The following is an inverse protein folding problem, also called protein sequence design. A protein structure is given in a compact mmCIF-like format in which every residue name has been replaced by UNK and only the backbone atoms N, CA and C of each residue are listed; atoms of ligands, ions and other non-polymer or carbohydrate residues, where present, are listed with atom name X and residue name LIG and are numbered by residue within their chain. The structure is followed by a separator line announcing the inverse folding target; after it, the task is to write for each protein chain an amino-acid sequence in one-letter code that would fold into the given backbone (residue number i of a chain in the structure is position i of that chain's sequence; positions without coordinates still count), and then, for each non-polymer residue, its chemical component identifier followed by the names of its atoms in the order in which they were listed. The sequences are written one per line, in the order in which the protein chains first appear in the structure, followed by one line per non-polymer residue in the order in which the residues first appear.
data_IF_081243967497
#
_entry.id   IF_081243967497
#
_cell.length_a   1.000
_cell.length_b   1.000
_cell.length_c   1.000
_cell.angle_alpha   90.00
_cell.angle_beta   90.00
_cell.angle_gamma   90.00
#
_symmetry.space_group_name_H-M   'P 1'
#
loop_
_entity.id
_entity.type
_entity.pdbx_description
1 polymer ?
#
# COMPACT_ATOMS: atom_id res chain seq x y z
N UNK A 1 5.11 0.41 -14.84
CA UNK A 1 4.59 -0.89 -14.17
C UNK A 1 4.91 -0.10 -12.85
N UNK A 2 3.89 0.21 -11.86
CA UNK A 2 3.52 0.67 -10.62
C UNK A 2 4.16 -0.67 -9.85
N UNK A 3 4.02 -1.77 -10.08
CA UNK A 3 3.84 -2.81 -9.26
C UNK A 3 5.36 -3.73 -9.80
N UNK A 4 6.03 -4.54 -8.29
CA UNK A 4 7.25 -4.86 -8.37
C UNK A 4 6.88 -6.03 -7.48
N UNK A 5 7.32 -7.06 -8.50
CA UNK A 5 7.20 -8.59 -7.53
C UNK A 5 8.67 -8.83 -6.46
N UNK A 6 8.80 -9.05 -5.56
CA UNK A 6 9.66 -9.14 -4.23
C UNK A 6 9.52 -10.71 -3.36
N UNK A 7 10.63 -11.46 -3.11
CA UNK A 7 10.50 -12.69 -2.45
C UNK A 7 9.48 -13.76 -2.70
N UNK A 8 8.64 -13.74 -3.89
CA UNK A 8 7.71 -14.43 -4.72
C UNK A 8 6.35 -14.38 -3.98
N UNK A 9 6.25 -13.01 -3.93
CA UNK A 9 5.13 -12.10 -3.60
C UNK A 9 5.04 -10.99 -4.79
N UNK A 10 3.60 -11.19 -5.21
CA UNK A 10 3.39 -9.70 -6.39
C UNK A 10 1.94 -9.11 -5.59
N UNK A 11 2.13 -7.61 -5.90
CA UNK A 11 1.04 -7.36 -5.68
C UNK A 11 -0.57 -7.70 -6.25
N UNK A 12 -1.29 -7.66 -5.09
CA UNK A 12 -2.65 -7.79 -5.67
C UNK A 12 -3.39 -6.58 -5.73
N UNK A 13 -4.08 -6.29 -6.36
CA UNK A 13 -4.66 -4.99 -6.50
C UNK A 13 -5.65 -5.26 -7.37
N UNK A 14 -7.16 -4.74 -6.75
CA UNK A 14 -8.40 -4.75 -7.05
C UNK A 14 -8.64 -4.09 -8.57
N UNK A 15 -9.39 -4.55 -9.66
CA UNK A 15 -9.45 -4.02 -10.82
C UNK A 15 -9.85 -2.28 -10.54
N UNK A 16 -11.02 -1.90 -9.91
CA UNK A 16 -11.03 -0.82 -10.10
C UNK A 16 -10.24 0.26 -8.50
N UNK A 17 -9.12 -0.15 -8.53
CA UNK A 17 -8.26 0.79 -7.60
C UNK A 17 -7.31 1.81 -8.58
N UNK A 18 -7.81 2.82 -8.48
CA UNK A 18 -6.60 4.08 -8.97
C UNK A 18 -5.03 4.29 -8.37
N UNK A 19 -4.36 3.92 -9.44
CA UNK A 19 -3.24 3.32 -9.17
C UNK A 19 -1.90 5.25 -9.91
N UNK A 20 -1.64 6.49 -9.35
CA UNK A 20 -0.85 6.76 -10.46
C UNK A 20 0.38 6.60 -10.67
N UNK A 21 0.73 7.14 -12.13
CA UNK A 21 1.97 6.39 -12.66
C UNK A 21 3.49 6.50 -12.02
N UNK A 22 3.31 7.53 -11.32
CA UNK A 22 4.55 7.22 -10.33
C UNK A 22 4.15 6.63 -8.94
N UNK A 23 3.44 5.78 -8.17
CA UNK A 23 3.38 5.07 -7.66
C UNK A 23 4.24 3.97 -7.82
N UNK A 24 5.05 3.30 -6.16
CA UNK A 24 5.87 2.58 -6.32
C UNK A 24 4.75 1.19 -5.43
N UNK A 25 4.65 -0.02 -5.77
CA UNK A 25 3.67 -0.89 -4.92
C UNK A 25 4.37 -2.27 -5.21
N UNK A 26 4.99 -2.72 -3.50
CA UNK A 26 5.95 -3.78 -4.14
C UNK A 26 5.88 -4.68 -3.18
N UNK A 27 6.34 -5.98 -3.48
CA UNK A 27 6.12 -7.26 -2.78
C UNK A 27 4.67 -7.31 -2.58
N UNK A 28 4.28 -7.82 -0.92
CA UNK A 28 3.14 -8.67 -0.38
C UNK A 28 2.39 -7.39 -0.21
N UNK A 29 1.56 -7.08 -1.21
CA UNK A 29 0.52 -6.02 -0.95
C UNK A 29 -0.75 -5.98 -1.37
N UNK A 30 -1.79 -6.17 -0.50
CA UNK A 30 -2.90 -6.46 -0.77
C UNK A 30 -3.79 -5.01 -0.96
N UNK A 31 -4.84 -4.70 -2.07
CA UNK A 31 -5.60 -3.32 -1.97
C UNK A 31 -6.92 -4.00 -2.38
N UNK A 32 -8.02 -3.47 -1.64
CA UNK A 32 -8.88 -3.62 -1.60
C UNK A 32 -10.14 -2.72 -3.05
N UNK A 33 -10.77 -3.00 -3.20
CA UNK A 33 -11.73 -2.11 -3.83
C UNK A 33 -11.72 -0.51 -3.67
N UNK A 34 -12.09 0.04 -5.03
CA UNK A 34 -12.20 1.43 -4.92
C UNK A 34 -11.44 2.01 -4.16
N UNK A 35 -10.64 1.90 -3.88
CA UNK A 35 -9.25 2.39 -3.12
C UNK A 35 -8.17 2.94 -4.07
N UNK A 36 -7.43 4.04 -3.64
CA UNK A 36 -7.14 5.06 -4.76
C UNK A 36 -5.67 5.52 -3.76
N UNK A 37 -4.80 4.80 -4.79
CA UNK A 37 -2.67 5.29 -4.61
C UNK A 37 -2.40 6.19 -5.56
N UNK A 38 -2.49 8.03 -4.74
CA UNK A 38 -1.51 9.02 -5.24
C UNK A 38 -0.58 9.01 -6.00
N UNK A 39 0.13 10.18 -5.74
CA UNK A 39 1.39 10.02 -7.27
C UNK A 39 2.33 10.42 -5.84
N UNK A 40 3.37 9.78 -6.14
CA UNK A 40 4.67 9.65 -5.41
C UNK A 40 4.68 8.67 -4.50
N UNK A 41 3.46 7.89 -3.93
CA UNK A 41 3.09 7.06 -3.08
C UNK A 41 4.35 5.74 -3.14
N UNK A 42 4.49 5.50 -2.25
CA UNK A 42 5.48 3.78 -1.77
C UNK A 42 4.90 3.10 -0.96
N UNK A 43 4.43 2.08 -1.30
CA UNK A 43 4.11 0.88 -0.52
C UNK A 43 4.57 -0.15 -0.57
N UNK A 44 5.55 -0.68 0.47
CA UNK A 44 6.44 -1.36 0.35
C UNK A 44 6.33 -2.62 1.52
N UNK A 45 5.38 -4.20 0.60
CA UNK A 45 5.43 -5.14 1.37
C UNK A 45 6.61 -6.15 1.26
N UNK A 46 7.94 -5.77 1.17
CA UNK A 46 9.18 -6.52 1.59
C UNK A 46 9.44 -7.49 2.03
N UNK A 47 9.51 -7.10 3.44
CA UNK A 47 9.72 -7.83 4.67
C UNK A 47 8.64 -7.89 5.64
N UNK A 48 7.33 -7.45 5.29
CA UNK A 48 5.98 -7.98 6.50
C UNK A 48 5.04 -7.52 5.34
N UNK A 49 3.55 -7.87 5.37
CA UNK A 49 2.44 -7.50 4.30
C UNK A 49 1.82 -6.51 4.66
N UNK A 50 1.40 -5.91 3.88
CA UNK A 50 0.66 -4.15 4.06
C UNK A 50 -0.78 -4.51 3.09
N UNK A 51 -1.45 -4.62 4.26
CA UNK A 51 -3.00 -4.85 4.03
C UNK A 51 -3.85 -3.59 3.79
N UNK A 52 -4.65 -3.30 2.71
CA UNK A 52 -5.29 -1.78 2.18
C UNK A 52 -6.71 -2.34 2.24
N UNK A 53 -7.92 -2.13 3.09
CA UNK A 53 -9.15 -2.17 2.68
C UNK A 53 -9.95 -1.63 1.55
N UNK A 54 -11.06 -1.68 1.18
CA UNK A 54 -12.17 -0.93 0.62
C UNK A 54 -12.34 0.26 0.73
N UNK A 55 -12.63 1.11 -0.15
CA UNK A 55 -12.25 2.86 -0.20
C UNK A 55 -11.47 3.41 0.37
N UNK A 56 -10.29 2.82 0.86
CA UNK A 56 -8.92 3.44 1.54
C UNK A 56 -8.39 4.66 0.15
N UNK A 57 -8.22 5.49 0.80
CA UNK A 57 -7.16 6.64 -0.32
C UNK A 57 -5.56 6.82 0.97
N UNK A 58 -4.66 6.33 -0.27
CA UNK A 58 -2.91 6.83 0.44
C UNK A 58 -2.77 8.18 -0.67
N UNK A 59 -2.59 9.47 0.00
CA UNK A 59 -2.48 10.76 -0.84
C UNK A 59 -1.16 10.71 -0.94
N UNK A 60 -1.09 11.80 -1.66
CA UNK A 60 0.15 11.70 -2.45
C UNK A 60 1.40 11.86 -1.49
N UNK A 61 2.94 11.46 -1.97
CA UNK A 61 4.30 11.48 -1.17
C UNK A 61 3.97 10.68 0.16
N UNK A 62 2.60 9.82 0.39
CA UNK A 62 3.01 8.54 2.03
C UNK A 62 3.83 7.30 1.40
N UNK A 63 4.05 6.89 2.72
CA UNK A 63 5.05 5.57 2.88
C UNK A 63 4.44 4.78 3.74
N UNK A 64 4.48 3.72 3.11
CA UNK A 64 3.71 2.66 4.27
C UNK A 64 4.89 1.48 4.42
N UNK A 65 5.29 0.57 5.36
CA UNK A 65 6.16 -0.32 5.37
C UNK A 65 6.08 -0.86 6.66
N UNK A 66 6.67 -2.00 7.02
CA UNK A 66 6.48 -2.62 8.53
C UNK A 66 7.72 -2.70 9.18
N UNK A 67 7.64 -3.35 10.00
CA UNK A 67 9.04 -3.96 10.83
C UNK A 67 9.32 -5.06 10.35
N UNK A 68 10.69 -5.54 9.85
CA UNK A 68 10.65 -7.20 9.75
C UNK A 68 10.62 -8.25 10.40
N UNK A 69 10.02 -9.25 10.26
CA UNK A 69 9.41 -10.21 11.23
C UNK A 69 8.65 -9.61 12.57
N UNK A 70 8.28 -8.43 12.41
CA UNK A 70 7.38 -8.31 13.28
C UNK A 70 6.31 -7.76 13.21
N UNK A 71 5.91 -6.74 12.67
CA UNK A 71 4.80 -5.69 12.38
C UNK A 71 4.54 -5.63 10.89
N UNK A 72 3.27 -6.13 10.31
CA UNK A 72 3.06 -5.14 9.18
C UNK A 72 2.30 -3.85 8.80
N UNK A 73 1.57 -3.25 8.20
CA UNK A 73 0.63 -2.41 8.30
C UNK A 73 -0.75 -3.30 7.55
N UNK A 74 -1.85 -2.68 8.02
CA UNK A 74 -3.06 -2.93 7.72
C UNK A 74 -4.02 -1.49 8.14
N UNK A 75 -4.74 -1.42 7.18
CA UNK A 75 -5.83 -0.38 7.11
C UNK A 75 -7.21 -1.25 6.68
N UNK A 76 -7.85 -0.49 7.88
CA UNK A 76 -9.06 -0.75 7.29
C UNK A 76 -10.21 -0.39 5.99
N UNK A 77 -11.46 -0.82 6.03
CA UNK A 77 -11.81 0.12 4.79
C UNK A 77 -12.14 1.44 5.09
N UNK A 78 -12.44 2.27 4.15
CA UNK A 78 -12.78 3.86 4.51
C UNK A 78 -11.69 4.58 5.10
N UNK A 79 -10.51 4.31 5.15
CA UNK A 79 -9.84 5.02 5.64
C UNK A 79 -9.09 6.22 5.09
N UNK A 80 -8.81 7.16 5.45
CA UNK A 80 -8.30 8.13 4.62
C UNK A 80 -6.53 8.66 5.21
N UNK A 81 -5.57 8.26 4.44
CA UNK A 81 -4.32 8.21 4.63
C UNK A 81 -3.41 9.94 3.90
N UNK A 82 -4.05 11.04 4.60
CA UNK A 82 -3.18 12.25 4.35
C UNK A 82 -1.93 12.26 3.04
N UNK A 83 -1.63 13.74 2.83
CA UNK A 83 -0.24 13.70 2.06
C UNK A 83 0.87 13.43 2.85
N UNK A 84 1.70 12.85 2.30
CA UNK A 84 3.18 12.85 3.08
C UNK A 84 3.18 11.95 4.29
N UNK A 85 2.56 11.08 4.76
CA UNK A 85 2.15 10.77 6.04
C UNK A 85 3.00 8.98 5.81
N UNK A 86 3.44 8.90 6.92
CA UNK A 86 4.43 7.93 7.13
C UNK A 86 3.50 6.44 8.16
N UNK A 87 3.52 5.51 7.56
CA UNK A 87 2.46 4.72 8.38
C UNK A 87 3.88 2.94 8.41
N UNK A 88 3.48 3.17 9.54
CA UNK A 88 5.05 1.91 9.91
C UNK A 88 4.78 0.95 10.96
N UNK A 89 4.79 -0.34 10.27
CA UNK A 89 4.00 -1.40 11.54
C UNK A 89 2.72 -0.85 12.60
N UNK A 90 2.16 -0.54 11.90
CA UNK A 90 0.37 -0.48 12.49
C UNK A 90 -0.64 -0.87 12.16
N UNK A 91 -1.84 -0.47 12.68
CA UNK A 91 -3.11 -1.39 12.44
C UNK A 91 -4.35 -0.26 12.66
#
# INVERSE_FOLDING_TARGET
MSSISVRGFTPKIHETVFVADNARIIGDVEIGRDASVWYNVTIRGDVMPIRIGDETNVQDGSVLHGTYGKFGCTLEDRVTIGHTVTLHGCT
#
